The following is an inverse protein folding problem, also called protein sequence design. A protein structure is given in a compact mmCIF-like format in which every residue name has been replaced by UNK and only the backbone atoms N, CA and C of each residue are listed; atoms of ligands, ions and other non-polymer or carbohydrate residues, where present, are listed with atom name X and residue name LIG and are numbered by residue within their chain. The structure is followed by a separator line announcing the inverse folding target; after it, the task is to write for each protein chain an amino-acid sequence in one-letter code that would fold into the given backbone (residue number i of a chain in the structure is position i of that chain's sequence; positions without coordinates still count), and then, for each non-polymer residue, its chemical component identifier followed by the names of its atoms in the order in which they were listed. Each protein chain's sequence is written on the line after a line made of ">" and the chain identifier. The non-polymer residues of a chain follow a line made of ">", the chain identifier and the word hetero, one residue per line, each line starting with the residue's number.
data_IF_388562250093
#
_entry.id   IF_388562250093
#
_cell.length_a   1.000
_cell.length_b   1.000
_cell.length_c   1.000
_cell.angle_alpha   90.00
_cell.angle_beta   90.00
_cell.angle_gamma   90.00
#
_symmetry.space_group_name_H-M   'P 1'
#
loop_
_entity.id
_entity.type
_entity.pdbx_description
1 polymer ?
#
# COMPACT_ATOMS: atom_id res chain seq x y z
N UNK A 1 -9.90 17.25 -0.96
CA UNK A 1 -8.98 17.55 -0.79
C UNK A 1 -7.94 17.87 -1.10
N UNK A 2 -7.14 18.65 -0.81
CA UNK A 2 -5.84 19.31 -1.14
C UNK A 2 -4.99 18.57 -1.20
N UNK A 3 -3.81 18.48 -1.93
CA UNK A 3 -2.19 17.61 -1.89
C UNK A 3 -2.00 17.42 -0.31
N UNK A 4 -1.93 18.61 0.65
CA UNK A 4 -1.95 18.52 1.61
C UNK A 4 -2.59 18.03 2.90
N UNK A 5 -3.69 17.96 2.74
CA UNK A 5 -4.73 17.23 3.30
C UNK A 5 -4.82 16.02 3.11
N UNK A 6 -5.01 15.65 1.99
CA UNK A 6 -4.53 13.62 1.27
C UNK A 6 -3.54 13.32 2.07
N UNK A 7 -2.00 14.18 2.07
CA UNK A 7 -0.43 13.84 2.84
C UNK A 7 -0.71 13.51 4.33
N UNK A 8 -1.50 14.42 4.89
CA UNK A 8 -1.47 14.45 6.03
C UNK A 8 -2.69 13.35 6.54
N UNK A 9 -3.88 13.02 6.18
CA UNK A 9 -4.72 11.60 6.42
C UNK A 9 -4.31 10.73 6.08
N UNK A 10 -3.57 10.22 4.58
CA UNK A 10 -3.24 8.75 3.97
C UNK A 10 -2.78 8.24 4.80
N UNK A 11 -2.95 7.47 5.33
CA UNK A 11 -2.17 6.28 6.49
C UNK A 11 -2.18 5.25 5.91
N UNK A 12 -1.63 3.57 6.45
CA UNK A 12 -1.54 2.13 5.82
C UNK A 12 -2.83 1.83 6.56
N UNK A 13 -4.17 1.46 5.98
CA UNK A 13 -5.31 0.77 6.44
C UNK A 13 -4.98 -0.62 6.40
N UNK A 14 -5.59 -1.52 6.75
CA UNK A 14 -5.45 -3.21 7.50
C UNK A 14 -6.50 -3.86 7.65
N UNK A 15 -7.70 -3.01 8.06
CA UNK A 15 -9.01 -3.83 7.85
C UNK A 15 -10.07 -2.98 7.21
N UNK A 16 -10.89 -3.48 6.63
CA UNK A 16 -11.71 -2.95 5.36
C UNK A 16 -13.31 -3.73 5.33
N UNK A 17 -14.05 -2.96 5.26
CA UNK A 17 -15.42 -2.98 5.01
C UNK A 17 -15.16 -3.86 3.42
N UNK A 18 -16.19 -4.74 3.54
CA UNK A 18 -16.83 -5.74 2.74
C UNK A 18 -17.45 -5.14 1.60
N UNK A 19 -17.03 -3.89 0.75
CA UNK A 19 -17.58 -2.94 -0.03
C UNK A 19 -16.83 -3.03 -0.94
N UNK A 20 -16.93 -3.23 -2.12
CA UNK A 20 -16.15 -3.10 -3.98
C UNK A 20 -15.22 -1.93 -3.55
N UNK A 21 -14.41 -1.87 -4.32
CA UNK A 21 -13.90 -0.65 -4.43
C UNK A 21 -14.55 0.30 -6.17
N UNK A 22 -14.80 1.52 -6.09
CA UNK A 22 -15.92 1.45 -7.03
C UNK A 22 -14.48 1.63 -8.54
N UNK A 23 -14.88 1.45 -10.04
CA UNK A 23 -13.85 1.18 -11.15
C UNK A 23 -13.43 2.50 -11.07
N UNK A 24 -13.82 3.92 -10.83
CA UNK A 24 -13.10 5.24 -11.75
C UNK A 24 -12.40 5.89 -10.41
N UNK A 25 -12.42 4.81 -8.96
CA UNK A 25 -11.07 5.10 -8.37
C UNK A 25 -10.12 3.53 -8.62
N UNK A 26 -9.92 2.73 -9.50
CA UNK A 26 -9.28 2.13 -10.10
C UNK A 26 -8.76 2.39 -11.07
N UNK A 27 -9.78 3.30 -11.88
CA UNK A 27 -9.15 4.24 -13.05
C UNK A 27 -8.13 5.35 -12.71
N UNK A 28 -8.27 5.83 -11.78
CA UNK A 28 -7.71 7.06 -10.87
C UNK A 28 -6.00 6.12 -10.62
N UNK A 29 -6.46 5.15 -10.08
CA UNK A 29 -5.07 4.56 -9.59
C UNK A 29 -4.08 4.48 -10.62
N UNK A 30 -4.81 3.69 -12.14
CA UNK A 30 -4.17 3.48 -12.98
C UNK A 30 -3.39 4.16 -13.76
N UNK A 31 -3.65 5.16 -13.09
CA UNK A 31 -3.56 6.94 -14.43
C UNK A 31 -2.71 7.50 -13.52
N UNK A 32 -2.81 7.60 -11.92
CA UNK A 32 -1.74 8.11 -10.80
C UNK A 32 -0.02 7.07 -11.76
N UNK A 33 -0.28 5.85 -12.09
CA UNK A 33 0.78 4.80 -12.12
C UNK A 33 1.71 5.64 -13.39
N UNK A 34 0.22 5.75 -14.18
CA UNK A 34 0.76 6.64 -15.62
C UNK A 34 1.74 7.50 -15.70
N UNK A 35 1.32 8.65 -14.86
CA UNK A 35 1.73 10.07 -14.74
C UNK A 35 2.85 10.05 -13.59
N UNK A 36 3.40 8.70 -13.00
CA UNK A 36 4.13 8.95 -12.12
C UNK A 36 5.60 9.18 -12.88
N UNK A 37 6.41 10.33 -12.13
CA UNK A 37 7.91 10.41 -12.55
C UNK A 37 8.39 8.95 -12.29
N UNK A 38 9.54 8.69 -13.42
CA UNK A 38 10.29 7.37 -13.76
C UNK A 38 11.79 7.98 -14.00
N UNK A 39 12.78 7.13 -13.73
CA UNK A 39 13.96 7.68 -14.66
C UNK A 39 13.94 7.31 -15.89
N UNK A 40 14.53 8.72 -16.57
CA UNK A 40 14.61 8.42 -18.15
C UNK A 40 13.31 8.39 -18.63
N UNK A 41 12.06 8.22 -18.25
CA UNK A 41 11.03 7.84 -18.77
C UNK A 41 10.41 6.89 -18.79
N UNK A 42 11.23 5.46 -18.53
CA UNK A 42 11.02 4.19 -19.22
C UNK A 42 10.30 3.60 -18.64
N UNK A 43 9.36 3.90 -17.84
CA UNK A 43 8.03 3.48 -17.98
C UNK A 43 7.66 1.74 -17.50
N UNK A 44 9.05 1.22 -16.65
CA UNK A 44 9.07 -0.14 -16.38
C UNK A 44 8.35 -0.36 -15.08
N UNK A 45 7.11 0.11 -14.44
CA UNK A 45 6.53 -0.21 -13.51
C UNK A 45 4.98 -0.43 -14.15
N UNK A 46 4.53 -1.68 -13.78
CA UNK A 46 2.78 -2.03 -14.05
C UNK A 46 2.20 -2.53 -13.34
N UNK A 47 0.97 -2.39 -12.91
CA UNK A 47 0.21 -3.06 -11.82
C UNK A 47 -0.78 -4.58 -12.83
N UNK A 48 -1.10 -5.52 -12.44
CA UNK A 48 -1.89 -6.27 -12.01
C UNK A 48 -3.27 -5.86 -11.11
N UNK A 49 -4.30 -5.57 -11.70
CA UNK A 49 -5.54 -5.27 -10.52
C UNK A 49 -6.21 -6.70 -10.15
N UNK A 50 -6.18 -7.01 -8.94
CA UNK A 50 -6.67 -8.41 -8.58
C UNK A 50 -8.40 -8.00 -8.01
N UNK A 51 -9.76 -8.03 -8.39
CA UNK A 51 -10.79 -7.56 -7.77
C UNK A 51 -11.75 -9.16 -7.90
N UNK A 52 -10.87 -10.24 -8.52
CA UNK A 52 -12.04 -11.15 -8.32
C UNK A 52 -12.15 -11.75 -7.02
N UNK A 53 -13.24 -11.91 -6.35
CA UNK A 53 -13.68 -12.47 -5.11
C UNK A 53 -12.73 -13.77 -4.68
N UNK A 54 -12.94 -14.71 -5.49
CA UNK A 54 -12.04 -15.63 -5.77
C UNK A 54 -10.53 -15.81 -5.78
N UNK A 55 -9.97 -14.83 -6.62
CA UNK A 55 -8.38 -14.49 -6.52
C UNK A 55 -8.01 -13.68 -5.56
N UNK A 56 -8.51 -12.93 -4.60
CA UNK A 56 -8.64 -12.07 -3.69
C UNK A 56 -8.67 -13.20 -2.42
N UNK A 57 -9.36 -14.03 -2.08
CA UNK A 57 -9.04 -15.30 -1.05
C UNK A 57 -7.95 -16.16 -1.49
N UNK A 58 -7.20 -16.27 -2.38
CA UNK A 58 -6.43 -17.05 -2.39
C UNK A 58 -4.66 -16.18 -1.90
N UNK A 59 -5.22 -14.69 -2.44
CA UNK A 59 -4.01 -13.87 -2.40
C UNK A 59 -3.54 -13.95 -0.64
N UNK A 60 -4.98 -13.44 -0.41
CA UNK A 60 -4.90 -13.16 1.56
C UNK A 60 -3.58 -14.22 2.10
N UNK A 61 -3.58 -15.27 2.32
CA UNK A 61 -2.43 -16.56 2.96
C UNK A 61 -1.15 -15.97 2.24
N UNK A 62 -1.27 -15.47 1.26
CA UNK A 62 0.02 -15.30 0.62
C UNK A 62 0.90 -13.68 1.05
N UNK A 63 0.79 -13.17 1.64
CA UNK A 63 1.31 -11.66 2.41
C UNK A 63 0.71 -11.71 3.83
N UNK A 64 2.15 -11.26 4.64
CA UNK A 64 2.10 -10.80 5.90
C UNK A 64 1.74 -9.48 6.25
N UNK A 65 0.94 -9.29 7.54
CA UNK A 65 0.58 -8.56 7.97
C UNK A 65 1.12 -7.70 9.39
N UNK A 66 1.52 -6.43 9.42
CA UNK A 66 1.38 -5.21 10.66
C UNK A 66 2.43 -6.10 11.28
N UNK A 67 3.76 -6.03 10.74
CA UNK A 67 4.75 -6.85 11.30
C UNK A 67 5.44 -6.30 12.98
N UNK A 68 4.48 -5.14 13.24
CA UNK A 68 5.12 -4.67 14.71
C UNK A 68 4.05 -5.07 15.82
N UNK A 69 3.05 -5.92 15.16
CA UNK A 69 1.66 -6.47 15.76
C UNK A 69 1.90 -7.83 16.05
N UNK A 70 1.18 -8.31 17.14
CA UNK A 70 1.06 -9.98 17.39
C UNK A 70 -0.02 -10.42 16.09
N UNK A 71 0.15 -11.72 15.22
CA UNK A 71 -0.46 -12.08 14.23
C UNK A 71 -2.02 -11.53 14.28
N UNK A 72 -2.43 -11.86 15.97
CA UNK A 72 -4.27 -11.65 16.36
C UNK A 72 -4.50 -10.48 16.01
N UNK A 73 -3.65 -9.25 16.09
CA UNK A 73 -4.09 -7.96 16.43
C UNK A 73 -3.68 -7.56 15.06
N UNK A 74 -2.42 -7.68 14.38
CA UNK A 74 -2.40 -7.35 13.36
C UNK A 74 -2.86 -7.62 11.82
N UNK A 75 -2.92 -8.77 11.84
CA UNK A 75 -4.09 -9.53 10.93
C UNK A 75 -5.64 -9.00 10.62
N UNK A 76 -5.94 -8.83 9.41
CA UNK A 76 -7.42 -8.14 9.19
C UNK A 76 -8.57 -10.10 9.70
N UNK A 77 -9.32 -10.04 10.34
CA UNK A 77 -10.33 -10.80 10.35
C UNK A 77 -11.12 -11.16 9.05
N UNK A 78 -11.82 -11.96 9.41
CA UNK A 78 -12.35 -12.53 7.81
C UNK A 78 -13.11 -11.66 7.23
N UNK A 79 -14.02 -11.14 7.88
CA UNK A 79 -15.33 -10.12 7.40
C UNK A 79 -14.36 -8.76 7.35
N UNK A 80 -13.28 -8.33 7.48
CA UNK A 80 -12.46 -7.25 7.48
C UNK A 80 -11.39 -7.65 6.42
N UNK A 81 -11.16 -8.31 5.88
CA UNK A 81 -9.84 -8.41 4.69
C UNK A 81 -10.08 -7.71 3.18
N UNK A 82 -8.73 -6.89 3.10
CA UNK A 82 -9.09 -6.69 1.56
C UNK A 82 -10.24 -7.29 0.91
N UNK A 83 -10.30 -6.34 -0.35
CA UNK A 83 -11.59 -6.92 -1.38
C UNK A 83 -10.97 -7.00 -2.99
N UNK A 84 -9.82 -6.09 -2.74
CA UNK A 84 -9.11 -6.13 -3.99
C UNK A 84 -7.50 -5.74 -3.52
N UNK A 85 -6.67 -6.46 -4.27
CA UNK A 85 -5.42 -6.22 -4.38
C UNK A 85 -4.92 -5.27 -5.41
N UNK A 86 -3.62 -4.80 -5.93
CA UNK A 86 -2.88 -4.17 -6.80
C UNK A 86 -1.33 -4.97 -6.47
N UNK A 87 -1.00 -5.84 -7.64
CA UNK A 87 0.12 -6.76 -7.88
C UNK A 87 1.39 -5.44 -8.58
N UNK A 88 2.28 -5.04 -7.95
CA UNK A 88 3.09 -3.77 -8.54
C UNK A 88 4.30 -4.77 -9.21
N UNK A 89 4.40 -4.72 -10.05
CA UNK A 89 5.45 -5.52 -10.85
C UNK A 89 6.11 -4.59 -11.96
N UNK A 90 7.24 -5.09 -11.72
CA UNK A 90 8.80 -4.30 -12.64
C UNK A 90 8.93 -5.01 -13.84
N UNK A 91 9.52 -4.49 -14.78
CA UNK A 91 10.12 -5.21 -16.22
C UNK A 91 11.46 -4.86 -15.97
N UNK A 92 12.20 -5.98 -15.53
CA UNK A 92 12.97 -6.19 -15.79
C UNK A 92 13.72 -6.41 -16.51
N UNK A 93 13.29 -6.40 -18.06
CA UNK A 93 14.36 -6.32 -19.30
C UNK A 93 14.34 -4.43 -19.15
N UNK A 94 14.07 -3.74 -18.71
CA UNK A 94 14.25 -2.39 -18.86
C UNK A 94 15.02 -1.46 -17.71
N UNK A 95 16.48 -1.30 -18.47
CA UNK A 95 17.45 -1.14 -17.14
C UNK A 95 17.25 -0.02 -16.09
N UNK A 96 17.77 -0.15 -15.12
CA UNK A 96 17.36 1.13 -14.49
C UNK A 96 17.54 1.31 -12.91
N UNK A 97 17.03 2.17 -11.99
CA UNK A 97 16.92 2.17 -10.73
C UNK A 97 15.37 1.94 -10.33
N UNK A 98 14.36 0.52 -10.64
CA UNK A 98 13.66 0.40 -10.73
C UNK A 98 12.61 0.77 -8.85
N UNK A 99 13.65 0.80 -8.41
CA UNK A 99 12.93 0.53 -7.18
C UNK A 99 12.72 2.19 -6.85
N UNK A 100 13.74 3.11 -6.85
CA UNK A 100 12.77 4.52 -7.15
C UNK A 100 11.87 5.06 -7.55
N UNK A 101 11.80 4.11 -8.73
CA UNK A 101 10.52 4.14 -9.88
C UNK A 101 9.41 3.82 -9.16
N UNK A 102 9.19 2.58 -8.40
CA UNK A 102 8.03 1.78 -7.93
C UNK A 102 8.09 2.81 -6.59
N UNK A 103 8.74 3.44 -6.18
CA UNK A 103 8.43 4.14 -4.74
C UNK A 103 7.74 5.22 -5.43
N UNK A 104 7.93 5.57 -6.08
CA UNK A 104 7.18 6.91 -6.47
C UNK A 104 6.02 6.56 -7.04
N UNK A 105 5.56 5.97 -7.64
CA UNK A 105 4.47 4.67 -8.45
C UNK A 105 3.39 4.71 -7.41
N UNK A 106 3.92 3.82 -6.56
CA UNK A 106 3.29 3.71 -4.83
C UNK A 106 2.58 4.43 -4.09
N UNK A 107 3.19 5.78 -4.08
CA UNK A 107 3.43 6.82 -3.45
C UNK A 107 1.81 7.39 -4.47
N UNK A 108 2.26 7.79 -5.68
CA UNK A 108 1.21 8.29 -6.25
C UNK A 108 -0.46 7.65 -6.71
N UNK A 109 0.10 6.13 -6.80
CA UNK A 109 -1.27 5.27 -6.35
C UNK A 109 -2.36 5.01 -5.17
N UNK A 110 -1.33 5.53 -4.09
CA UNK A 110 -2.09 5.55 -2.59
C UNK A 110 -2.47 6.33 -2.53
N UNK A 111 -2.26 7.93 -2.90
CA UNK A 111 -2.66 9.03 -2.69
C UNK A 111 -3.89 9.02 -3.60
N UNK A 112 -3.97 8.60 -4.96
CA UNK A 112 -4.99 8.61 -6.01
C UNK A 112 -5.94 7.98 -5.10
N UNK A 113 -5.80 6.79 -4.57
CA UNK A 113 -6.76 5.91 -4.05
C UNK A 113 -7.72 6.32 -2.67
N UNK A 114 -6.31 7.64 -1.82
CA UNK A 114 -7.29 8.06 -0.32
C UNK A 114 -7.61 9.01 -0.87
N UNK A 115 -7.24 9.89 -1.56
CA UNK A 115 -8.33 11.20 -2.26
C UNK A 115 -9.59 10.73 -2.70
N UNK A 116 -10.08 9.69 -2.39
CA UNK A 116 -11.25 8.85 -2.90
C UNK A 116 -11.94 7.98 -1.77
N UNK A 117 -10.97 8.44 -0.61
CA UNK A 117 -11.84 7.28 0.59
C UNK A 117 -10.92 5.67 0.71
N UNK A 118 -10.65 5.64 -0.23
CA UNK A 118 -10.04 4.03 -0.26
C UNK A 118 -9.02 3.88 0.28
N UNK A 119 -8.42 3.33 1.41
CA UNK A 119 -7.54 2.82 2.45
C UNK A 119 -6.74 1.84 1.17
N UNK A 120 -5.51 1.81 2.11
CA UNK A 120 -4.37 1.08 1.02
C UNK A 120 -3.01 0.59 2.44
N UNK A 121 -2.63 -0.90 2.23
CA UNK A 121 -1.60 -1.16 2.88
C UNK A 121 -0.80 -1.66 2.08
N UNK A 122 0.32 -0.81 1.40
CA UNK A 122 1.63 -1.39 0.81
C UNK A 122 2.23 -2.89 1.37
N UNK A 123 2.62 -3.64 0.68
CA UNK A 123 3.21 -4.88 1.33
C UNK A 123 4.01 -5.43 0.62
N UNK A 124 5.84 -5.31 1.29
CA UNK A 124 6.74 -6.31 0.70
C UNK A 124 7.05 -7.58 1.53
N UNK A 125 6.47 -7.54 2.74
CA UNK A 125 6.78 -8.83 2.92
C UNK A 125 5.23 -10.06 2.65
N UNK A 126 5.88 -10.81 1.26
CA UNK A 126 5.16 -11.87 0.51
C UNK A 126 5.55 -12.81 0.04
N UNK A 127 4.79 -14.12 -0.34
CA UNK A 127 5.56 -15.25 -0.83
C UNK A 127 5.53 -14.63 -2.37
N UNK A 128 6.58 -14.17 -2.84
CA UNK A 128 6.51 -13.51 -4.77
C UNK A 128 6.58 -15.24 -5.49
N UNK A 129 7.15 -15.76 -5.19
CA UNK A 129 7.15 -17.31 -6.31
C UNK A 129 5.63 -17.31 -6.16
N UNK A 130 4.79 -17.92 -4.59
CA UNK A 130 3.81 -18.52 -5.36
C UNK A 130 2.69 -17.17 -5.66
N UNK A 131 2.49 -15.95 -5.36
CA UNK A 131 1.63 -14.78 -6.10
C UNK A 131 2.44 -14.81 -7.36
N UNK A 132 3.30 -14.53 -8.09
CA UNK A 132 3.38 -14.44 -9.42
C UNK A 132 2.48 -15.65 -9.90
N UNK A 133 2.68 -16.61 -9.87
CA UNK A 133 2.23 -18.11 -10.16
C UNK A 133 1.20 -18.03 -10.30
N UNK A 134 0.54 -17.83 -9.28
CA UNK A 134 -0.72 -17.56 -9.18
C UNK A 134 -1.57 -16.29 -9.86
N UNK A 135 -0.80 -15.14 -9.87
CA UNK A 135 -1.33 -13.91 -10.94
C UNK A 135 -0.61 -14.02 -12.92
N UNK A 136 -0.09 -15.17 -12.83
CA UNK A 136 0.48 -15.35 -13.99
C UNK A 136 1.48 -14.31 -14.46
N UNK A 137 2.24 -13.79 -13.21
CA UNK A 137 3.61 -12.88 -13.99
C UNK A 137 5.05 -13.70 -13.79
N UNK A 138 5.37 -13.66 -15.19
CA UNK A 138 6.25 -14.28 -15.30
C UNK A 138 7.85 -13.32 -16.07
N UNK A 139 9.00 -13.96 -16.42
CA UNK A 139 9.81 -13.08 -16.80
C UNK A 139 9.13 -12.23 -18.15
N UNK A 140 10.03 -11.14 -18.80
CA UNK A 140 10.66 -10.68 -17.83
C UNK A 140 9.91 -9.76 -16.84
N UNK A 141 8.47 -9.51 -16.67
CA UNK A 141 8.15 -9.15 -15.20
C UNK A 141 8.47 -9.51 -13.94
N UNK A 142 8.95 -8.89 -12.77
CA UNK A 142 8.70 -9.39 -11.33
C UNK A 142 7.96 -8.92 -10.29
N UNK A 143 7.60 -9.46 -9.66
CA UNK A 143 6.16 -9.35 -8.70
C UNK A 143 7.23 -8.14 -7.84
N UNK A 144 7.10 -6.70 -7.24
CA UNK A 144 7.76 -5.89 -6.46
C UNK A 144 7.25 -5.76 -5.33
N UNK A 145 5.70 -5.26 -5.04
CA UNK A 145 4.80 -5.65 -4.05
C UNK A 145 3.41 -6.04 -4.54
N UNK A 146 2.91 -6.30 -3.54
CA UNK A 146 1.17 -6.03 -3.05
C UNK A 146 0.69 -4.96 -2.64
N UNK A 147 -0.15 -4.03 -2.93
CA UNK A 147 -1.26 -3.16 -2.47
C UNK A 147 -2.69 -3.82 -2.05
N UNK A 148 -2.54 -4.10 -0.77
CA UNK A 148 -4.04 -4.38 -0.41
C UNK A 148 -4.99 -2.90 -0.22
N UNK A 149 -6.68 -3.16 -0.62
CA UNK A 149 -7.02 -1.92 -0.74
C UNK A 149 -8.52 -2.13 -0.39
N UNK A 150 -9.45 -0.89 -0.25
CA UNK A 150 -10.52 -1.32 0.62
C UNK A 150 -11.29 -0.61 1.49
N UNK A 151 -12.82 -0.28 1.80
CA UNK A 151 -12.69 1.19 2.34
C UNK A 151 -12.24 0.58 3.63
N UNK A 152 -11.89 1.62 4.89
CA UNK A 152 -11.16 1.52 6.05
C UNK A 152 -12.64 0.98 7.39
N UNK A 153 -11.67 0.50 7.79
CA UNK A 153 -13.24 -0.19 9.21
C UNK A 153 -12.37 0.29 10.67
N UNK A 154 -11.36 1.39 10.51
CA UNK A 154 -10.54 1.63 11.75
C UNK A 154 -9.66 2.87 11.24
N UNK A 155 -9.68 3.94 12.53
CA UNK A 155 -9.20 4.95 11.95
C UNK A 155 -7.32 5.00 12.11
N UNK A 156 -6.20 5.96 11.57
CA UNK A 156 -5.27 5.78 11.33
C UNK A 156 -4.51 7.15 11.55
N UNK A 157 -3.92 7.58 13.02
CA UNK A 157 -3.21 8.74 12.61
C UNK A 157 -1.95 8.97 13.18
N UNK A 158 -1.51 10.27 12.85
CA UNK A 158 0.26 10.29 13.49
C UNK A 158 -0.10 10.68 15.16
N UNK A 159 1.07 10.36 15.49
CA UNK A 159 1.58 10.21 17.16
C UNK A 159 3.02 10.95 17.09
N UNK A 160 3.39 11.94 17.92
CA UNK A 160 4.66 12.25 18.12
C UNK A 160 5.66 11.13 18.08
N UNK A 161 6.71 11.00 17.49
CA UNK A 161 7.81 9.36 17.90
C UNK A 161 8.31 10.25 19.28
N UNK A 162 8.57 9.81 20.58
CA UNK A 162 9.31 9.98 21.39
C UNK A 162 10.29 8.06 22.00
N UNK A 163 11.12 8.69 22.64
CA UNK A 163 11.90 7.64 23.16
C UNK A 163 11.57 6.45 23.36
N UNK A 164 10.04 6.37 23.89
CA UNK A 164 9.43 5.91 24.84
C UNK A 164 8.57 4.21 23.87
N UNK A 165 8.38 5.73 22.85
CA UNK A 165 7.53 5.05 21.20
C UNK A 165 8.08 4.33 20.65
N UNK A 166 9.32 5.09 20.12
CA UNK A 166 9.99 4.65 18.96
C UNK A 166 9.15 5.15 17.69
N UNK A 167 9.95 4.27 16.62
CA UNK A 167 9.19 4.54 15.37
C UNK A 167 8.03 3.35 15.18
N UNK A 168 7.70 2.44 16.43
CA UNK A 168 6.91 1.16 16.06
C UNK A 168 5.74 1.83 16.18
N UNK A 169 4.40 1.42 15.29
CA UNK A 169 3.38 1.73 15.05
C UNK A 169 2.43 1.07 15.95
N UNK A 170 1.47 1.12 16.97
CA UNK A 170 0.97 0.82 17.78
C UNK A 170 -0.66 0.77 18.03
N UNK A 171 -1.53 0.11 18.32
CA UNK A 171 -3.01 0.06 18.80
C UNK A 171 -3.50 0.99 19.91
N UNK A 172 -3.90 2.07 19.86
CA UNK A 172 -4.70 2.18 20.83
C UNK A 172 -5.98 1.56 21.90
N UNK A 173 -6.23 1.95 22.80
CA UNK A 173 -7.76 1.61 23.54
C UNK A 173 -8.86 0.98 22.03
N UNK A 174 -9.04 1.70 21.62
CA UNK A 174 -9.95 2.14 20.56
C UNK A 174 -9.80 0.91 19.43
N UNK A 175 -8.14 0.42 19.22
CA UNK A 175 -7.66 -0.43 18.53
C UNK A 175 -7.60 0.74 17.09
N UNK A 176 -7.55 1.98 17.17
CA UNK A 176 -7.03 2.61 16.26
C UNK A 176 -5.40 2.32 16.06
N UNK A 177 -5.01 2.71 14.98
CA UNK A 177 -3.62 2.73 14.56
C UNK A 177 -2.68 4.58 14.89
N UNK A 178 -1.92 3.59 15.78
CA UNK A 178 -0.82 5.58 16.09
C UNK A 178 -0.01 5.04 15.60
N UNK A 179 0.47 6.23 14.55
CA UNK A 179 2.05 6.35 13.55
C UNK A 179 3.15 7.44 14.05
N UNK A 180 3.52 6.52 14.75
CA UNK A 180 4.74 7.86 15.27
C UNK A 180 5.73 8.46 14.23
N UNK A 181 6.07 10.04 14.32
CA UNK A 181 6.50 10.36 13.48
C UNK A 181 7.37 11.16 14.05
N UNK A 182 9.13 11.42 13.37
CA UNK A 182 9.47 12.40 13.89
C UNK A 182 9.47 13.62 13.65
N UNK A 183 10.04 14.60 14.53
CA UNK A 183 9.39 16.31 13.82
C UNK A 183 10.18 16.49 13.00
N UNK A 184 9.78 18.00 12.28
CA UNK A 184 10.06 18.32 11.28
C UNK A 184 11.69 18.92 11.28
N UNK A 185 11.79 19.41 12.64
CA UNK A 185 13.47 19.94 12.75
C UNK A 185 14.81 19.00 12.67
N UNK A 186 13.99 17.46 13.28
CA UNK A 186 14.91 16.23 12.69
C UNK A 186 14.73 15.61 11.44
N UNK A 187 14.26 16.10 10.30
CA UNK A 187 13.86 15.87 9.37
C UNK A 187 15.09 16.31 7.92
N UNK A 188 14.84 17.90 8.28
CA UNK A 188 14.99 18.81 7.26
C UNK A 188 16.45 19.98 8.40
N UNK A 189 17.19 20.47 8.01
CA UNK A 189 18.20 21.57 8.40
C UNK A 189 18.27 22.70 7.28
N UNK A 190 18.14 23.84 7.17
CA UNK A 190 18.95 24.86 5.92
C UNK A 190 20.50 25.36 6.57
N UNK A 191 20.99 25.18 5.33
CA UNK A 191 22.48 25.35 5.30
C UNK A 191 22.66 26.95 4.35
#
# INVERSE_FOLDING_TARGET
>A
MSVMETLNTRRTYRRFAQKPVPQDVVDDMVEALRLSSCGANRQAVKLVVVQSPEIVAKVHPLVKWAGYLPPEQGAPKADEQPVMYLAVVQDSSIPGDLNTDTGIALANITLAAWAKGVGSCIMGAINKPALSELLGIAAPDKLAFMVALGCPTHAARVVPMTEKTGIKYYLDENGDYCVPKRSVEELARTV
#
